data_IF_866262648950
#
_entry.id   IF_866262648950
#
_cell.length_a   1.000
_cell.length_b   1.000
_cell.length_c   1.000
_cell.angle_alpha   90.00
_cell.angle_beta   90.00
_cell.angle_gamma   90.00
#
_symmetry.space_group_name_H-M   'P 1'
#
loop_
_entity.id
_entity.type
_entity.pdbx_description
1 polymer ?
#
# COMPACT_ATOMS: atom_id res chain seq x y z
N UNK A 1 -10.82 9.34 4.17
CA UNK A 1 -11.88 8.20 4.85
C UNK A 1 -11.16 7.22 5.53
N UNK A 2 -10.12 6.84 5.87
CA UNK A 2 -9.62 6.02 6.57
C UNK A 2 -9.92 6.48 7.97
N UNK A 3 -10.19 5.67 9.18
CA UNK A 3 -10.42 6.06 10.84
C UNK A 3 -10.22 4.43 11.38
N UNK A 4 -10.46 4.89 12.89
CA UNK A 4 -10.49 3.43 13.61
C UNK A 4 -11.37 2.48 13.00
N UNK A 5 -10.84 1.64 13.65
CA UNK A 5 -11.21 -0.02 13.24
C UNK A 5 -11.63 -0.43 11.41
N UNK A 6 -11.46 0.19 10.93
CA UNK A 6 -11.28 -0.07 9.74
C UNK A 6 -10.69 -1.14 8.80
N UNK A 7 -11.19 -1.98 7.84
CA UNK A 7 -10.31 -3.18 7.52
C UNK A 7 -9.40 -2.44 6.01
N UNK A 8 -8.42 -3.05 6.15
CA UNK A 8 -7.52 -2.10 5.22
C UNK A 8 -6.57 -2.96 4.25
N UNK A 9 -6.66 -3.32 2.93
CA UNK A 9 -5.84 -3.75 2.47
C UNK A 9 -5.03 -2.78 1.93
N UNK A 10 -3.45 -3.07 1.51
CA UNK A 10 -2.19 -2.68 1.01
C UNK A 10 -1.55 -3.19 -0.36
N UNK A 11 -2.07 -2.65 -1.59
CA UNK A 11 -1.55 -3.24 -2.76
C UNK A 11 0.02 -2.65 -2.90
N UNK A 12 0.98 -3.26 -3.09
CA UNK A 12 2.69 -2.89 -3.46
C UNK A 12 2.90 -2.15 -1.89
N UNK A 13 2.51 -3.30 -0.81
CA UNK A 13 2.71 -2.74 0.53
C UNK A 13 4.21 -2.52 1.05
N UNK A 14 5.29 -3.04 0.54
CA UNK A 14 6.77 -3.00 0.54
C UNK A 14 7.49 -2.26 -0.42
N UNK A 15 6.61 -1.01 -1.34
CA UNK A 15 7.11 -0.32 -2.09
C UNK A 15 7.06 1.35 -0.96
N UNK A 16 7.70 2.12 -1.93
CA UNK A 16 8.38 3.21 -0.87
C UNK A 16 6.61 4.28 -0.56
N UNK A 17 5.47 3.87 -1.42
CA UNK A 17 4.59 4.37 -1.08
C UNK A 17 3.43 3.64 -0.02
N UNK A 18 3.51 2.79 -0.53
CA UNK A 18 2.84 1.71 0.26
C UNK A 18 3.08 0.81 2.14
N UNK A 19 4.45 1.03 1.56
CA UNK A 19 4.79 1.01 3.38
C UNK A 19 4.92 2.00 4.34
N UNK A 20 4.68 3.40 3.78
CA UNK A 20 3.88 4.39 4.61
C UNK A 20 2.52 4.21 4.98
N UNK A 21 2.08 3.93 3.42
CA UNK A 21 0.20 3.56 3.61
C UNK A 21 -0.45 2.21 4.84
N UNK A 22 1.12 1.49 5.15
CA UNK A 22 0.63 0.49 6.02
C UNK A 22 1.01 0.84 7.46
N UNK A 23 1.42 1.89 7.43
CA UNK A 23 2.02 2.25 8.54
C UNK A 23 0.98 3.50 9.21
N UNK A 24 0.59 4.49 8.38
CA UNK A 24 -0.64 5.40 8.29
C UNK A 24 -1.92 4.72 9.10
N UNK A 25 -2.43 3.27 8.06
CA UNK A 25 -3.42 2.67 8.29
C UNK A 25 -3.42 2.50 9.86
N UNK A 26 -2.30 1.56 10.41
CA UNK A 26 -2.28 0.61 11.72
C UNK A 26 -2.32 1.84 12.72
N UNK A 27 -1.54 2.89 12.50
CA UNK A 27 -1.34 4.33 13.56
C UNK A 27 -2.80 5.09 13.37
N UNK A 28 -3.46 5.23 12.64
CA UNK A 28 -4.95 5.64 12.12
C UNK A 28 -5.66 4.83 13.30
N UNK A 29 -5.53 3.23 13.53
CA UNK A 29 -6.30 2.64 14.52
C UNK A 29 -6.99 1.73 13.30
N UNK A 30 -6.74 1.15 12.08
CA UNK A 30 -7.66 0.23 11.31
C UNK A 30 -6.80 -1.33 12.57
N UNK A 31 -8.00 -1.50 12.47
CA UNK A 31 -8.71 -2.80 12.59
C UNK A 31 -7.84 -4.21 12.42
N UNK A 32 -7.38 -4.14 11.12
CA UNK A 32 -6.51 -4.93 10.33
C UNK A 32 -6.23 -4.58 9.04
N UNK A 33 -4.65 -4.50 9.31
CA UNK A 33 -3.89 -4.51 7.71
C UNK A 33 -3.84 -5.78 7.25
N UNK A 34 -3.90 -5.49 6.15
CA UNK A 34 -3.03 -6.54 5.22
C UNK A 34 -2.24 -6.11 4.02
N UNK A 35 -0.89 -6.24 3.83
CA UNK A 35 -0.18 -6.02 2.91
C UNK A 35 -0.12 -6.97 1.85
N UNK A 36 -0.01 -6.79 0.62
CA UNK A 36 0.35 -7.59 -0.76
C UNK A 36 1.28 -7.00 -1.19
N UNK A 37 2.50 -7.89 -1.34
CA UNK A 37 3.83 -7.37 -2.55
C UNK A 37 4.48 -8.11 -3.07
N UNK A 38 4.62 -8.58 -3.63
CA UNK A 38 5.60 -9.31 -4.95
C UNK A 38 7.19 -9.33 -4.14
N UNK A 39 7.63 -8.66 -3.29
CA UNK A 39 9.10 -8.84 -2.76
C UNK A 39 9.14 -9.19 -1.36
N UNK A 40 9.23 -10.63 -1.22
CA UNK A 40 8.76 -11.42 -0.08
C UNK A 40 9.59 -11.18 1.32
N UNK A 41 11.36 -10.61 1.07
CA UNK A 41 11.83 -9.95 1.61
C UNK A 41 11.54 -8.93 2.60
N UNK A 42 10.98 -7.16 2.09
CA UNK A 42 10.90 -6.40 2.06
C UNK A 42 9.08 -6.58 2.77
N UNK A 43 8.20 -7.44 2.09
CA UNK A 43 6.61 -7.72 2.66
C UNK A 43 6.93 -8.57 3.95
N UNK A 44 8.08 -9.01 4.23
CA UNK A 44 7.97 -9.77 5.81
C UNK A 44 8.44 -9.03 6.60
N UNK A 45 8.74 -7.96 6.30
CA UNK A 45 9.64 -6.90 7.22
C UNK A 45 7.98 -6.03 7.80
N UNK A 46 7.08 -5.59 6.52
CA UNK A 46 5.93 -5.12 7.01
C UNK A 46 4.93 -5.14 8.44
N UNK A 47 5.37 -6.47 8.99
CA UNK A 47 4.41 -6.91 10.02
C UNK A 47 5.44 -6.43 11.20
N UNK A 48 6.62 -5.62 11.01
CA UNK A 48 7.19 -4.76 12.13
C UNK A 48 6.58 -3.59 11.94
N UNK A 49 6.01 -3.30 11.18
CA UNK A 49 5.56 -1.74 10.73
C UNK A 49 4.22 -1.82 11.03
N UNK A 50 3.26 -2.92 11.41
CA UNK A 50 2.06 -2.61 11.47
C UNK A 50 0.77 -3.51 10.40
N UNK A 51 1.25 -4.41 9.50
CA UNK A 51 0.81 -5.58 8.69
C UNK A 51 0.61 -6.55 9.60
N UNK A 52 -1.29 -6.84 9.75
CA UNK A 52 -1.67 -7.79 10.45
C UNK A 52 -0.85 -8.81 9.67
N UNK A 53 -1.17 -8.98 8.60
CA UNK A 53 -0.87 -10.14 8.06
C UNK A 53 -0.53 -9.75 6.33
N UNK A 54 0.33 -10.73 5.79
CA UNK A 54 0.91 -10.51 4.56
C UNK A 54 0.93 -11.34 3.09
N UNK A 55 0.45 -11.32 2.17
CA UNK A 55 0.36 -11.83 0.71
C UNK A 55 1.48 -11.90 -0.06
N UNK A 56 1.60 -12.50 -0.67
CA UNK A 56 2.53 -12.67 -1.70
C UNK A 56 2.16 -13.03 -3.01
N UNK A 57 1.44 -12.71 -4.07
CA UNK A 57 1.06 -13.06 -4.99
C UNK A 57 1.62 -13.85 -5.66
N UNK A 58 2.71 -14.03 -5.80
CA UNK A 58 3.52 -15.35 -6.37
C UNK A 58 4.03 -16.48 -5.89
N UNK A 59 3.36 -16.65 -4.69
CA UNK A 59 3.21 -17.85 -3.92
C UNK A 59 1.88 -18.34 -3.80
N UNK A 60 1.08 -17.21 -3.96
CA UNK A 60 -0.77 -18.13 -4.24
C UNK A 60 -1.21 -16.98 -5.45
N UNK A 61 -1.19 -17.51 -6.60
CA UNK A 61 -1.77 -16.94 -7.97
C UNK A 61 -3.22 -17.18 -8.05
N UNK A 62 -3.84 -15.92 -8.08
CA UNK A 62 -5.51 -15.77 -8.77
C UNK A 62 -6.51 -16.08 -8.10
N UNK A 63 -6.51 -17.63 -7.72
CA UNK A 63 -8.01 -18.36 -7.08
C UNK A 63 -7.54 -18.06 -5.84
N UNK A 64 -6.22 -19.25 -5.30
CA UNK A 64 -5.32 -19.08 -4.25
C UNK A 64 -5.19 -17.75 -3.21
N UNK A 65 -4.94 -16.51 -3.94
CA UNK A 65 -4.90 -15.09 -3.26
C UNK A 65 -5.79 -14.74 -2.49
N UNK A 66 -7.52 -15.17 -3.05
CA UNK A 66 -8.65 -14.90 -2.29
C UNK A 66 -8.81 -15.85 -1.13
N UNK A 67 -8.70 -17.04 -1.08
CA UNK A 67 -8.74 -18.28 -0.15
C UNK A 67 -7.70 -17.86 0.84
N UNK A 68 -6.43 -16.97 0.16
CA UNK A 68 -5.86 -16.96 1.57
C UNK A 68 -5.96 -15.77 2.37
N UNK A 69 -6.48 -14.70 1.65
CA UNK A 69 -7.03 -13.51 2.22
C UNK A 69 -8.56 -13.79 2.53
N UNK A 70 -9.76 -14.72 2.47
CA UNK A 70 -10.19 -15.20 3.01
C UNK A 70 -10.25 -15.57 4.55
N UNK A 71 -8.86 -16.42 4.31
CA UNK A 71 -8.29 -17.21 5.68
C UNK A 71 -7.82 -16.40 6.75
N UNK A 72 -6.63 -15.37 6.19
CA UNK A 72 -6.80 -13.69 6.97
C UNK A 72 -8.01 -13.11 7.76
N UNK A 73 -8.77 -13.28 7.07
CA UNK A 73 -10.45 -12.34 7.68
C UNK A 73 -10.51 -13.20 8.59
N UNK A 74 -11.27 -14.25 8.76
CA UNK A 74 -11.75 -15.63 9.36
C UNK A 74 -10.47 -15.48 10.88
N UNK A 75 -9.63 -15.21 10.66
CA UNK A 75 -8.33 -15.82 11.81
C UNK A 75 -8.16 -14.35 12.14
N UNK A 76 -8.95 -13.26 11.74
CA UNK A 76 -9.06 -12.06 12.31
C UNK A 76 -10.32 -11.81 12.66
N UNK A 77 -11.58 -12.44 12.75
CA UNK A 77 -12.72 -12.64 13.47
C UNK A 77 -13.32 -11.39 12.45
N UNK A 78 -13.59 -11.17 11.17
CA UNK A 78 -14.05 -10.31 10.13
C UNK A 78 -14.54 -10.78 8.86
N UNK A 79 -15.74 -10.41 7.96
CA UNK A 79 -15.89 -10.99 7.22
C UNK A 79 -14.53 -10.53 5.76
N UNK A 80 -14.56 -11.46 5.09
CA UNK A 80 -13.95 -11.10 3.66
C UNK A 80 -14.53 -10.66 2.48
N UNK A 81 -15.98 -10.11 2.43
CA UNK A 81 -16.55 -9.89 1.57
C UNK A 81 -17.31 -8.54 1.75
N UNK A 82 -17.09 -7.66 3.05
CA UNK A 82 -17.86 -6.68 2.93
C UNK A 82 -16.81 -5.36 3.81
N UNK A 83 -16.80 -3.90 3.35
CA UNK A 83 -16.17 -2.90 3.92
C UNK A 83 -14.78 -2.38 4.08
N UNK A 84 -14.09 -3.45 3.36
CA UNK A 84 -12.76 -3.22 3.14
C UNK A 84 -11.92 -1.84 2.21
N UNK A 85 -11.01 -1.16 2.74
CA UNK A 85 -10.71 -0.40 1.85
C UNK A 85 -9.06 -0.40 1.25
N UNK A 86 -9.36 -0.96 -0.12
CA UNK A 86 -8.12 -1.10 -0.60
C UNK A 86 -7.11 -0.23 -0.95
N UNK A 87 -6.13 0.24 -0.60
CA UNK A 87 -5.27 1.16 -1.61
C UNK A 87 -4.31 0.27 -2.30
N UNK A 88 -4.18 0.58 -3.71
CA UNK A 88 -3.71 0.22 -4.70
C UNK A 88 -2.56 1.40 -4.73
N UNK A 89 -0.92 0.93 -4.45
CA UNK A 89 0.29 1.70 -4.37
C UNK A 89 0.67 1.55 -5.46
N UNK A 90 0.74 0.12 -6.45
CA UNK A 90 1.96 -0.20 -7.51
C UNK A 90 1.73 0.73 -8.62
N UNK A 91 0.91 1.00 -9.66
CA UNK A 91 0.53 1.25 -10.07
C UNK A 91 0.37 0.86 -11.80
N UNK A 92 0.79 -0.61 -11.33
CA UNK A 92 1.25 -1.83 -12.20
C UNK A 92 -0.33 -2.37 -12.67
N UNK A 93 -0.09 -2.83 -13.72
CA UNK A 93 -1.39 -3.95 -14.09
C UNK A 93 -2.07 -4.62 -13.07
N UNK A 94 -0.75 -5.60 -12.84
CA UNK A 94 -1.05 -6.66 -11.92
C UNK A 94 -1.40 -5.97 -10.60
N UNK A 95 -1.05 -5.20 -10.17
CA UNK A 95 -1.23 -4.78 -8.69
C UNK A 95 -2.84 -4.19 -8.74
N UNK A 96 -3.71 -3.31 -9.83
CA UNK A 96 -5.02 -3.07 -9.95
C UNK A 96 -5.49 -3.99 -10.26
N UNK A 97 -5.28 -5.22 -10.96
CA UNK A 97 -6.10 -6.19 -11.06
C UNK A 97 -6.23 -7.25 -9.84
N UNK A 98 -5.17 -7.20 -9.01
CA UNK A 98 -4.97 -7.91 -7.55
C UNK A 98 -6.03 -7.12 -6.68
N UNK A 99 -5.90 -5.47 -6.78
CA UNK A 99 -7.11 -4.54 -5.59
C UNK A 99 -8.62 -4.80 -6.80
N UNK A 100 -8.74 -4.62 -7.66
CA UNK A 100 -9.85 -4.89 -8.35
C UNK A 100 -10.21 -6.41 -7.91
N UNK A 101 -9.54 -7.28 -7.40
CA UNK A 101 -10.28 -9.00 -7.62
C UNK A 101 -10.89 -8.94 -6.48
N UNK A 102 -10.22 -8.33 -5.28
CA UNK A 102 -10.45 -8.41 -3.43
C UNK A 102 -12.01 -6.91 -3.60
N UNK A 103 -11.94 -6.31 -4.33
CA UNK A 103 -12.65 -5.26 -4.41
C UNK A 103 -14.21 -6.24 -4.43
N UNK A 104 -14.69 -5.59 -3.14
CA UNK A 104 -16.60 -6.91 -2.29
C UNK A 104 -17.21 -5.13 -2.02
N UNK A 105 -18.41 -5.89 -1.52
CA UNK A 105 -19.78 -5.19 -1.20
C UNK A 105 -19.52 -3.94 -0.17
N UNK A 106 -19.60 -3.31 -0.14
CA UNK A 106 -19.36 -1.45 0.78
C UNK A 106 -18.11 -1.72 0.59
N UNK A 107 -17.20 -1.89 -0.39
CA UNK A 107 -15.73 -2.04 -0.25
C UNK A 107 -15.36 -0.28 -1.53
N UNK A 108 -14.34 0.11 -0.51
CA UNK A 108 -13.59 1.17 -1.54
C UNK A 108 -12.18 0.90 -2.07
N UNK A 109 -11.99 1.04 -3.37
CA UNK A 109 -10.66 1.30 -3.98
C UNK A 109 -10.54 2.29 -3.78
N UNK A 110 -9.04 2.78 -3.57
CA UNK A 110 -8.75 3.97 -3.57
C UNK A 110 -7.11 3.60 -4.31
N UNK A 111 -7.34 4.51 -5.31
CA UNK A 111 -6.22 4.36 -6.76
C UNK A 111 -4.80 4.94 -6.19
N UNK A 112 -3.41 5.19 -5.58
CA UNK A 112 -2.53 6.05 -5.24
C UNK A 112 -1.11 5.71 -6.36
N UNK A 113 -1.22 4.23 -6.62
CA UNK A 113 0.10 3.97 -7.18
C UNK A 113 -0.53 5.14 -9.24
N UNK A 114 0.77 4.98 -9.44
CA UNK A 114 0.64 5.81 -11.34
C UNK A 114 1.28 5.14 -11.94
N UNK A 115 0.65 4.84 -13.29
CA UNK A 115 0.96 4.10 -14.01
C UNK A 115 0.35 3.89 -15.04
N UNK A 116 0.71 3.76 -16.13
CA UNK A 116 0.11 4.05 -17.57
C UNK A 116 -0.49 2.93 -18.30
N UNK A 117 -0.27 1.69 -17.57
CA UNK A 117 -1.09 0.60 -18.31
C UNK A 117 -2.41 0.64 -17.97
N UNK A 118 -3.39 0.26 -18.97
CA UNK A 118 -4.79 -0.28 -19.27
C UNK A 118 -5.19 -1.35 -18.18
N UNK A 119 -6.60 -1.04 -17.29
CA UNK A 119 -6.60 -1.99 -16.58
C UNK A 119 -8.29 -2.81 -16.78
N UNK A 120 -8.61 -3.72 -17.01
CA UNK A 120 -10.15 -3.80 -17.46
C UNK A 120 -10.93 -4.54 -16.22
N UNK A 121 -12.24 -3.66 -15.84
CA UNK A 121 -12.79 -4.00 -15.13
C UNK A 121 -14.11 -3.64 -15.26
N UNK A 122 -15.10 -5.16 -14.70
CA UNK A 122 -16.58 -4.86 -15.01
C UNK A 122 -17.46 -3.98 -13.96
N UNK A 123 -17.59 -2.48 -14.98
CA UNK A 123 -18.45 -2.06 -13.89
C UNK A 123 -19.74 -2.03 -13.15
N UNK A 124 -20.60 -2.80 -14.07
CA UNK A 124 -21.61 -3.81 -13.25
C UNK A 124 -20.98 -4.32 -11.88
N UNK A 125 -19.98 -4.63 -11.43
CA UNK A 125 -19.75 -5.04 -10.00
C UNK A 125 -19.96 -4.05 -9.30
N UNK A 126 -19.43 -2.84 -9.13
CA UNK A 126 -19.52 -1.69 -8.46
C UNK A 126 -21.11 -1.33 -8.15
N UNK A 127 -22.02 -1.24 -9.28
CA UNK A 127 -23.48 -1.26 -8.90
C UNK A 127 -23.50 -2.59 -8.14
N UNK A 128 -23.32 -3.83 -8.32
CA UNK A 128 -23.69 -5.14 -7.28
C UNK A 128 -23.41 -5.00 -6.33
N UNK A 129 -21.87 -4.29 -6.03
CA UNK A 129 -21.26 -4.78 -4.49
C UNK A 129 -21.58 -3.16 -3.39
N UNK A 130 -22.46 -2.32 -4.24
CA UNK A 130 -22.16 -0.99 -3.76
C UNK A 130 -20.65 -0.65 -3.73
N UNK A 131 -20.19 -0.30 -4.37
CA UNK A 131 -18.29 -0.40 -4.26
C UNK A 131 -18.50 0.91 -4.88
N UNK A 132 -16.84 2.05 -3.93
CA UNK A 132 -16.64 2.65 -4.81
C UNK A 132 -15.01 2.35 -5.35
N UNK A 133 -14.79 2.93 -6.44
CA UNK A 133 -13.38 3.34 -6.67
C UNK A 133 -12.94 4.93 -7.04
N UNK A 134 -11.97 4.90 -6.11
CA UNK A 134 -11.64 6.81 -5.98
C UNK A 134 -10.05 6.68 -6.05
N UNK A 135 -10.16 7.81 -6.90
CA UNK A 135 -8.56 8.64 -7.28
C UNK A 135 -8.30 9.53 -6.34
N UNK A 136 -6.89 9.11 -5.90
CA UNK A 136 -6.16 10.30 -5.35
C UNK A 136 -5.08 10.71 -6.17
N UNK A 137 -4.43 12.15 -5.97
CA UNK A 137 -3.68 12.61 -6.55
C UNK A 137 -3.25 13.45 -5.40
N UNK A 138 -1.86 13.91 -5.05
CA UNK A 138 -1.23 14.58 -3.63
C UNK A 138 -1.77 14.70 -2.69
N UNK A 139 -1.96 15.69 -1.69
CA UNK A 139 -2.32 15.79 -0.50
C UNK A 139 -2.45 17.54 -0.11
N UNK A 140 -3.41 17.77 0.20
CA UNK A 140 -3.45 19.43 0.63
C UNK A 140 -2.93 19.64 1.96
N UNK A 141 -2.21 21.04 1.62
CA UNK A 141 -0.98 20.92 2.79
C UNK A 141 -1.61 21.21 4.38
N UNK A 142 -3.36 21.09 4.85
CA UNK A 142 -3.67 21.06 6.09
C UNK A 142 -3.33 20.04 6.59
N UNK A 143 -3.27 18.57 5.96
CA UNK A 143 -3.06 17.55 6.22
C UNK A 143 -1.21 17.08 6.75
N UNK A 144 -0.87 17.86 6.57
CA UNK A 144 0.97 17.57 6.81
C UNK A 144 1.53 17.67 8.25
N UNK A 145 0.38 18.72 9.15
CA UNK A 145 0.63 18.67 10.98
C UNK A 145 0.50 17.33 11.15
N UNK A 146 -0.62 17.08 10.38
CA UNK A 146 -1.27 15.32 11.73
C UNK A 146 -0.47 14.16 11.01
N UNK A 147 0.05 14.19 10.18
CA UNK A 147 1.36 13.21 9.37
C UNK A 147 2.32 13.28 10.31
N UNK A 148 3.02 15.05 10.11
CA UNK A 148 4.00 14.87 11.09
C UNK A 148 4.06 14.72 12.17
N UNK A 149 2.79 14.80 13.18
CA UNK A 149 2.87 14.26 14.47
C UNK A 149 2.91 12.88 14.59
N UNK A 150 2.03 12.24 13.74
CA UNK A 150 2.54 10.49 13.43
C UNK A 150 3.61 10.08 13.53
N UNK A 151 4.58 10.92 12.76
CA UNK A 151 6.25 10.90 12.90
C UNK A 151 6.84 10.74 13.92
N UNK A 152 6.30 11.92 14.92
CA UNK A 152 6.92 12.74 16.21
C UNK A 152 7.08 12.09 17.42
N UNK A 153 5.38 11.12 17.10
CA UNK A 153 4.86 10.28 18.15
C UNK A 153 5.44 8.58 17.89
N UNK A 154 5.99 8.57 16.16
CA UNK A 154 6.22 6.99 16.38
C UNK A 154 5.26 6.10 15.81
N UNK A 155 4.18 6.29 15.73
CA UNK A 155 3.45 5.54 14.45
C UNK A 155 3.76 5.56 13.07
N UNK A 156 4.72 6.58 12.84
CA UNK A 156 5.05 6.66 11.47
C UNK A 156 7.11 6.49 11.81
N UNK A 157 7.46 5.41 11.37
CA UNK A 157 9.00 5.27 11.30
C UNK A 157 9.58 5.61 10.20
N UNK A 158 10.51 6.96 10.13
CA UNK A 158 10.84 6.93 8.54
C UNK A 158 12.31 6.27 8.20
N UNK A 159 13.17 6.63 9.36
CA UNK A 159 14.85 5.74 9.26
C UNK A 159 14.48 4.50 8.56
N UNK A 160 13.83 2.91 9.12
CA UNK A 160 13.87 2.04 8.46
C UNK A 160 14.13 2.42 7.00
N UNK A 161 12.83 3.20 6.08
CA UNK A 161 12.57 2.69 4.65
C UNK A 161 13.47 4.35 3.75
N UNK A 162 14.08 4.56 4.94
CA UNK A 162 14.67 6.26 3.95
C UNK A 162 16.53 6.12 3.95
N UNK A 163 16.92 6.54 2.94
CA UNK A 163 18.66 6.80 3.27
C UNK A 163 19.10 7.82 2.48
N UNK A 164 20.21 8.37 2.79
CA UNK A 164 20.82 9.66 2.42
C UNK A 164 21.94 9.34 1.43
N UNK A 165 21.90 10.39 0.10
CA UNK A 165 23.07 9.96 -0.96
C UNK A 165 23.39 11.29 -1.41
N UNK A 166 24.34 11.56 -1.74
CA UNK A 166 24.56 12.80 -1.85
C UNK A 166 24.59 13.31 -3.11
N UNK A 167 24.14 14.35 -4.08
CA UNK A 167 23.56 14.89 -5.12
C UNK A 167 24.22 14.73 -6.41
N UNK A 168 25.52 14.55 -6.57
CA UNK A 168 26.21 14.17 -7.15
C UNK A 168 26.06 12.79 -7.39
N UNK A 169 25.44 11.73 -6.98
CA UNK A 169 25.13 10.80 -7.48
C UNK A 169 23.88 10.17 -7.86
N UNK A 170 23.25 11.52 -8.33
CA UNK A 170 21.65 11.34 -8.68
C UNK A 170 21.50 10.85 -9.98
N UNK A 171 22.29 10.96 -10.65
CA UNK A 171 21.95 10.09 -12.46
C UNK A 171 22.29 8.04 -11.54
N UNK A 172 23.02 7.71 -10.62
CA UNK A 172 23.16 6.50 -10.68
C UNK A 172 21.99 6.01 -9.62
N UNK A 173 21.28 7.51 -8.71
CA UNK A 173 19.99 7.25 -7.99
C UNK A 173 18.82 6.81 -9.15
N UNK A 174 18.46 7.62 -9.97
CA UNK A 174 17.66 6.94 -10.59
C UNK A 174 17.77 5.92 -11.74
N UNK A 175 18.59 5.70 -11.66
CA UNK A 175 19.41 4.37 -12.94
C UNK A 175 18.63 2.97 -12.06
N UNK A 176 19.16 3.21 -10.88
CA UNK A 176 18.53 2.24 -9.44
C UNK A 176 17.39 2.35 -9.70
N UNK A 177 16.62 3.49 -8.90
CA UNK A 177 15.27 3.41 -8.99
C UNK A 177 14.69 3.01 -10.21
N UNK A 178 15.10 3.20 -11.40
CA UNK A 178 14.28 2.87 -13.04
C UNK A 178 14.10 1.12 -12.94
N UNK A 179 15.32 0.49 -12.61
CA UNK A 179 15.27 -0.96 -12.40
C UNK A 179 14.65 -1.21 -11.29
N UNK A 180 13.81 -1.04 -10.05
CA UNK A 180 13.59 -1.30 -9.25
C UNK A 180 14.98 -1.96 -7.95
N UNK A 181 15.95 -1.26 -7.97
CA UNK A 181 16.96 -2.02 -7.29
C UNK A 181 17.20 -1.41 -6.09
N UNK A 182 16.95 -0.32 -5.29
CA UNK A 182 16.74 0.67 -4.46
C UNK A 182 15.61 -0.12 -3.29
N UNK A 183 16.58 -0.49 -2.19
CA UNK A 183 16.09 -1.06 -1.44
C UNK A 183 15.18 0.19 -0.18
N UNK A 184 15.64 0.96 -0.15
CA UNK A 184 14.96 2.17 0.62
C UNK A 184 14.28 3.81 -0.20
N UNK A 185 14.23 4.57 -0.04
CA UNK A 185 13.60 5.76 -0.87
C UNK A 185 14.89 6.15 -0.03
N UNK A 186 15.80 6.98 -1.30
CA UNK A 186 16.68 8.03 -1.55
C UNK A 186 16.44 9.02 -1.38
N UNK A 187 16.94 9.94 0.00
CA UNK A 187 17.05 11.47 -0.15
C UNK A 187 18.39 11.85 -0.50
N UNK A 188 18.54 12.58 -1.43
CA UNK A 188 19.70 13.19 -1.98
C UNK A 188 19.87 14.37 -1.55
N UNK A 189 20.78 14.54 -0.69
CA UNK A 189 21.64 16.04 -0.07
C UNK A 189 22.96 16.43 -0.33
N UNK A 190 22.42 18.03 -1.05
CA UNK A 190 23.65 18.73 -1.72
C UNK A 190 24.73 18.67 -0.95
N UNK A 191 25.92 18.23 -2.15
CA UNK A 191 27.20 18.60 -1.95
C UNK A 191 27.48 19.10 -2.56
N UNK A 192 27.71 19.86 -3.14
CA UNK A 192 27.84 21.53 -3.65
C UNK A 192 28.60 22.36 -2.95
N UNK A 193 30.24 22.83 -3.47
CA UNK A 193 30.87 23.92 -3.27
C UNK A 193 30.92 24.98 -3.79
#
# INVERSE_FOLDING_TARGET
RLGANDLVVVVGAAGGVGSFMVQVAKGMGAKVVVGIDVNAEKLARMRDFGADATINPRECPGKELKERFKAIAKEAGVSANTGWKIFECTGTKAGQETALSLLSFVGTLVVVGYGTDETSYMLSKLMAFDAEIIGTWGCTPDKYPAVLEMCLDGRIQLGPFVETRPMSQIQHVFEQAHHGQLQRRVILTPDFN
#
